data_IF_609522200462
#
_entry.id   IF_609522200462
#
_cell.length_a   1.000
_cell.length_b   1.000
_cell.length_c   1.000
_cell.angle_alpha   90.00
_cell.angle_beta   90.00
_cell.angle_gamma   90.00
#
_symmetry.space_group_name_H-M   'P 1'
#
loop_
_entity.id
_entity.type
_entity.pdbx_description
1 polymer ?
#
# COMPACT_ATOMS: atom_id res chain seq x y z
N UNK A 1 -12.69 -6.11 -11.40
CA UNK A 1 -11.46 -6.16 -11.01
C UNK A 1 -10.77 -7.26 -11.57
N UNK A 2 -9.32 -6.65 -11.76
CA UNK A 2 -8.21 -7.72 -12.92
C UNK A 2 -6.91 -7.59 -11.40
N UNK A 3 -6.22 -9.13 -12.60
CA UNK A 3 -5.64 -9.44 -11.64
C UNK A 3 -4.27 -8.62 -11.09
N UNK A 4 -4.16 -7.34 -11.72
CA UNK A 4 -2.87 -6.53 -11.51
C UNK A 4 -3.79 -4.95 -10.17
N UNK A 5 -4.74 -4.94 -10.48
CA UNK A 5 -5.24 -3.99 -9.66
C UNK A 5 -5.40 -4.65 -7.84
N UNK A 6 -6.06 -6.17 -8.46
CA UNK A 6 -5.60 -7.48 -6.89
C UNK A 6 -4.37 -6.98 -6.02
N UNK A 7 -3.54 -7.35 -7.30
CA UNK A 7 -2.11 -7.54 -6.47
C UNK A 7 -1.70 -6.12 -6.01
N UNK A 8 -2.03 -4.79 -6.56
CA UNK A 8 -1.39 -3.75 -6.27
C UNK A 8 -2.22 -3.04 -4.90
N UNK A 9 -3.53 -3.63 -4.50
CA UNK A 9 -4.46 -3.41 -2.96
C UNK A 9 -3.47 -4.78 -2.21
N UNK A 10 -3.19 -5.83 -2.94
CA UNK A 10 -2.82 -6.84 -1.73
C UNK A 10 -1.79 -6.25 -1.09
N UNK A 11 -0.78 -6.29 -1.56
CA UNK A 11 0.97 -5.57 -1.73
C UNK A 11 0.81 -4.05 -0.76
N UNK A 12 -0.17 -3.15 -0.91
CA UNK A 12 -0.59 -2.01 -0.67
C UNK A 12 -1.37 -2.37 0.57
N UNK A 13 -1.85 -3.41 1.04
CA UNK A 13 -2.37 -3.22 2.71
C UNK A 13 -1.32 -4.10 3.39
N UNK A 14 0.05 -4.81 3.15
CA UNK A 14 0.62 -5.80 3.35
C UNK A 14 2.09 -4.95 4.02
N UNK A 15 2.15 -3.72 2.97
CA UNK A 15 2.86 -2.97 3.52
C UNK A 15 2.88 -1.64 4.17
N UNK A 16 1.20 -1.75 4.58
CA UNK A 16 0.46 -0.91 5.62
C UNK A 16 0.91 -1.64 7.05
N UNK A 17 1.00 -3.15 7.18
CA UNK A 17 1.15 -4.06 8.05
C UNK A 17 2.23 -3.79 8.37
N UNK A 18 3.75 -3.76 7.43
CA UNK A 18 4.71 -3.56 7.36
C UNK A 18 4.81 -2.10 8.12
N UNK A 19 4.50 -0.93 7.90
CA UNK A 19 4.25 0.38 8.78
C UNK A 19 4.26 0.28 10.15
N UNK A 20 3.03 -0.43 10.35
CA UNK A 20 2.97 -0.88 12.04
C UNK A 20 3.63 -1.39 12.94
N UNK A 21 4.09 -2.66 11.62
CA UNK A 21 5.44 -3.55 12.59
C UNK A 21 7.19 -2.51 12.75
N UNK A 22 7.13 -2.25 11.72
CA UNK A 22 8.20 -0.97 11.96
C UNK A 22 8.04 0.23 12.61
N UNK A 23 6.79 0.59 13.07
CA UNK A 23 6.87 1.34 13.96
C UNK A 23 6.64 0.86 15.08
N UNK A 24 6.02 -0.44 15.56
CA UNK A 24 6.61 -0.90 16.74
C UNK A 24 8.05 -1.64 17.26
N UNK A 25 8.57 -2.09 16.05
CA UNK A 25 10.44 -2.11 16.25
C UNK A 25 11.10 -0.65 16.30
N UNK A 26 10.71 0.12 16.93
CA UNK A 26 11.26 1.87 16.46
C UNK A 26 12.07 1.70 15.36
N UNK A 27 12.66 1.55 14.47
CA UNK A 27 13.20 1.56 13.04
C UNK A 27 13.24 2.69 12.83
N UNK A 28 14.63 3.19 12.14
CA UNK A 28 14.64 4.56 11.54
C UNK A 28 13.48 5.76 10.40
N UNK A 29 12.84 6.17 11.39
CA UNK A 29 11.82 6.93 10.81
C UNK A 29 11.85 7.16 9.18
N UNK A 30 12.70 7.75 8.63
CA UNK A 30 12.78 7.73 7.13
C UNK A 30 12.22 6.20 6.48
N UNK A 31 12.73 5.05 7.11
CA UNK A 31 12.20 4.01 6.21
C UNK A 31 10.85 3.63 6.53
N UNK A 32 10.46 3.98 7.25
CA UNK A 32 8.88 3.65 8.15
C UNK A 32 8.06 5.05 6.88
N UNK A 33 8.85 6.00 6.60
CA UNK A 33 7.94 7.08 5.97
C UNK A 33 7.87 6.75 4.23
N UNK A 34 9.15 5.92 4.23
CA UNK A 34 9.25 5.22 2.60
C UNK A 34 8.44 4.02 2.32
N UNK A 35 8.27 3.65 3.28
CA UNK A 35 7.31 2.34 3.42
C UNK A 35 5.91 2.46 3.59
N UNK A 36 5.79 3.39 4.87
CA UNK A 36 4.21 4.38 3.95
C UNK A 36 3.58 5.08 2.76
N UNK A 37 4.71 5.93 2.51
CA UNK A 37 4.55 6.18 0.61
C UNK A 37 4.22 4.96 -0.41
N UNK A 38 5.06 3.79 -0.19
CA UNK A 38 4.84 3.05 -1.01
C UNK A 38 3.78 2.41 -1.13
N UNK A 39 3.20 2.28 0.12
CA UNK A 39 1.76 1.23 0.63
C UNK A 39 0.50 2.06 -0.01
N UNK A 40 0.87 3.50 -0.08
CA UNK A 40 -0.25 4.59 -0.10
C UNK A 40 -0.23 4.51 -1.79
N UNK A 41 0.95 4.50 -2.42
CA UNK A 41 1.53 4.23 -3.98
C UNK A 41 0.43 3.10 -4.24
N UNK A 42 1.03 1.85 -3.80
CA UNK A 42 0.25 0.98 -4.06
C UNK A 42 -1.46 0.64 -4.25
N UNK A 43 -1.78 1.55 -2.70
CA UNK A 43 -3.37 1.34 -2.40
C UNK A 43 -4.20 1.98 -3.49
N UNK A 44 -3.71 2.89 -3.80
CA UNK A 44 -4.08 4.25 -4.49
C UNK A 44 -4.25 3.83 -6.14
N UNK A 45 -2.82 3.37 -6.46
CA UNK A 45 -2.79 2.77 -8.33
C UNK A 45 -3.85 1.58 -8.37
N UNK A 46 -3.81 0.59 -7.46
CA UNK A 46 -5.03 -0.62 -7.29
C UNK A 46 -6.51 -0.06 -7.49
N UNK A 47 -6.87 0.95 -6.33
CA UNK A 47 -8.34 1.47 -6.06
C UNK A 47 -8.72 2.26 -7.92
N UNK A 48 -7.40 3.30 -7.80
CA UNK A 48 -7.86 3.87 -9.42
C UNK A 48 -7.94 3.10 -10.69
N UNK A 49 -7.82 2.29 -10.77
CA UNK A 49 -7.81 0.96 -11.82
C UNK A 49 -9.15 -0.33 -11.38
N UNK A 50 -10.06 -0.24 -10.64
CA UNK A 50 -11.18 -0.82 -10.24
C UNK A 50 -12.32 -0.40 -11.69
N UNK A 51 -12.49 -1.38 -12.26
CA UNK A 51 -13.46 -1.21 -13.41
C UNK A 51 -14.64 -0.51 -12.81
N UNK A 52 -15.58 0.47 -12.95
CA UNK A 52 -16.84 0.81 -12.71
C UNK A 52 -16.64 1.42 -11.41
N UNK A 53 -15.78 1.87 -10.84
CA UNK A 53 -15.59 3.01 -9.91
C UNK A 53 -15.97 4.05 -10.26
N UNK A 54 -15.44 4.61 -11.46
CA UNK A 54 -15.59 6.35 -12.32
C UNK A 54 -16.48 6.00 -12.85
N UNK A 55 -17.09 5.88 -13.42
CA UNK A 55 -18.46 5.64 -14.40
C UNK A 55 -20.07 5.92 -13.47
#
# INVERSE_FOLDING_TARGET
MNGLNTILIVVGLFLAGGVYSFSKQKMPKGVIVLLALASVMCLVAGILRIQGLWE
#
